data_IF_378355724206
#
_entry.id   IF_378355724206
#
_cell.length_a   1.000
_cell.length_b   1.000
_cell.length_c   1.000
_cell.angle_alpha   90.00
_cell.angle_beta   90.00
_cell.angle_gamma   90.00
#
_symmetry.space_group_name_H-M   'P 1'
#
loop_
_entity.id
_entity.type
_entity.pdbx_description
1 polymer ?
#
# COMPACT_ATOMS: atom_id res chain seq x y z
N UNK A 1 -15.14 12.94 8.97
CA UNK A 1 -14.96 11.74 9.76
C UNK A 1 -14.66 10.46 9.97
N UNK A 2 -14.34 9.63 9.73
CA UNK A 2 -14.52 8.25 9.41
C UNK A 2 -14.78 7.53 10.85
N UNK A 3 -16.02 6.43 10.30
CA UNK A 3 -16.73 5.50 11.10
C UNK A 3 -15.79 4.32 11.68
N UNK A 4 -15.24 4.66 13.19
CA UNK A 4 -14.51 4.00 14.25
C UNK A 4 -15.23 2.25 13.92
N UNK A 5 -15.79 2.32 13.34
CA UNK A 5 -16.36 1.08 13.02
C UNK A 5 -15.44 0.14 11.91
N UNK A 6 -14.77 0.74 10.83
CA UNK A 6 -14.16 0.05 10.03
C UNK A 6 -12.27 0.25 10.51
N UNK A 7 -12.14 0.61 11.72
CA UNK A 7 -10.56 0.37 11.71
C UNK A 7 -10.10 -0.97 12.34
N UNK A 8 -9.69 -1.69 11.50
CA UNK A 8 -8.56 -2.30 12.41
C UNK A 8 -7.34 -2.32 12.27
N UNK A 9 -6.97 -2.41 13.75
CA UNK A 9 -4.89 -2.40 13.76
C UNK A 9 -4.55 -3.41 14.29
N UNK A 10 -3.29 -3.73 14.51
CA UNK A 10 -2.47 -4.48 15.42
C UNK A 10 -1.31 -4.00 15.84
N UNK A 11 -1.14 -4.40 17.11
CA UNK A 11 -0.11 -3.74 17.92
C UNK A 11 1.12 -4.47 18.27
N UNK A 12 2.45 -4.87 18.48
CA UNK A 12 3.08 -5.12 18.81
C UNK A 12 3.71 -4.52 19.99
N UNK A 13 3.87 -5.19 20.88
CA UNK A 13 4.07 -5.22 21.81
C UNK A 13 5.52 -5.57 22.64
N UNK A 14 6.78 -4.94 23.26
CA UNK A 14 7.71 -5.04 23.37
C UNK A 14 8.92 -5.98 22.59
N UNK A 15 8.39 -4.78 21.80
CA UNK A 15 9.10 -5.20 20.46
C UNK A 15 10.96 -5.27 20.52
N UNK A 16 11.37 -6.42 19.76
CA UNK A 16 12.79 -6.67 20.00
C UNK A 16 13.17 -6.99 18.03
N UNK A 17 14.52 -7.20 18.20
CA UNK A 17 15.16 -7.37 16.85
C UNK A 17 14.65 -8.03 16.06
N UNK A 18 14.11 -9.47 16.56
CA UNK A 18 13.44 -10.37 15.48
C UNK A 18 12.09 -9.86 14.94
N UNK A 19 11.27 -9.00 15.15
CA UNK A 19 10.10 -8.06 15.51
C UNK A 19 10.72 -7.61 13.76
N UNK A 20 11.74 -7.21 13.37
CA UNK A 20 11.93 -6.50 12.17
C UNK A 20 12.05 -7.03 10.91
N UNK A 21 11.05 -7.11 9.89
CA UNK A 21 10.61 -7.05 8.32
C UNK A 21 9.95 -6.44 8.04
N UNK A 22 8.92 -7.79 6.75
CA UNK A 22 8.48 -6.34 6.07
C UNK A 22 6.65 -6.97 6.80
N UNK A 23 6.06 -5.79 6.37
CA UNK A 23 4.35 -6.20 7.27
C UNK A 23 3.10 -5.80 6.28
N UNK A 24 2.41 -6.65 6.29
CA UNK A 24 1.43 -6.25 5.30
C UNK A 24 -0.06 -6.16 5.80
N UNK A 25 -1.11 -5.63 5.70
CA UNK A 25 -2.29 -5.64 5.53
C UNK A 25 -2.62 -6.13 4.67
N UNK A 26 -3.95 -7.02 4.55
CA UNK A 26 -4.81 -7.56 3.67
C UNK A 26 -6.03 -7.57 3.86
N UNK A 27 -6.70 -7.20 2.75
CA UNK A 27 -8.34 -7.40 2.98
C UNK A 27 -8.55 -7.78 1.92
N UNK A 28 -10.06 -8.80 2.01
CA UNK A 28 -10.96 -8.97 0.92
C UNK A 28 -12.61 -9.18 0.80
N UNK A 29 -12.98 -8.94 -0.16
CA UNK A 29 -14.69 -9.27 0.21
C UNK A 29 -15.06 -10.08 -1.40
N UNK A 30 -16.27 -9.92 -1.94
CA UNK A 30 -17.09 -10.95 -2.78
C UNK A 30 -16.65 -9.76 -4.52
N UNK A 31 -16.37 -8.70 -3.96
CA UNK A 31 -15.76 -8.12 -5.27
C UNK A 31 -13.86 -8.46 -5.76
N UNK A 32 -13.43 -8.62 -4.59
CA UNK A 32 -12.04 -8.60 -5.12
C UNK A 32 -11.37 -8.61 -3.58
N UNK A 33 -9.97 -8.05 -3.68
CA UNK A 33 -9.32 -8.19 -2.53
C UNK A 33 -7.94 -6.74 -2.87
N UNK A 34 -7.53 -5.94 -1.71
CA UNK A 34 -6.24 -5.21 -2.12
C UNK A 34 -5.44 -5.35 -0.69
N UNK A 35 -4.38 -4.87 -0.70
CA UNK A 35 -3.65 -5.25 0.35
C UNK A 35 -2.49 -4.12 0.09
N UNK A 36 -1.91 -3.66 1.57
CA UNK A 36 -0.54 -2.79 1.71
C UNK A 36 0.25 -3.20 2.42
N UNK A 37 1.59 -2.61 2.17
CA UNK A 37 2.76 -3.17 3.15
C UNK A 37 3.47 -2.18 3.77
N UNK A 38 4.09 -2.68 4.38
CA UNK A 38 5.61 -1.43 5.04
C UNK A 38 6.77 -2.24 5.60
N UNK A 39 7.55 -1.97 5.57
CA UNK A 39 9.04 -2.25 5.99
C UNK A 39 9.36 -1.58 8.01
N UNK A 40 9.16 -2.67 8.46
CA UNK A 40 9.71 -2.23 9.80
C UNK A 40 11.21 -2.33 10.32
N UNK A 41 11.62 -1.54 10.49
CA UNK A 41 12.95 -1.61 10.78
C UNK A 41 13.60 -1.50 12.36
N UNK A 42 13.90 -2.38 13.62
CA UNK A 42 13.75 -2.24 14.91
C UNK A 42 15.48 -2.12 15.24
N UNK A 43 15.49 -1.03 15.66
CA UNK A 43 16.85 -0.20 16.18
C UNK A 43 17.30 -0.54 17.73
N UNK A 44 18.25 -0.58 18.23
CA UNK A 44 18.85 -0.97 19.38
C UNK A 44 19.64 0.77 19.88
N UNK A 45 19.56 0.62 21.25
CA UNK A 45 19.81 1.97 21.63
C UNK A 45 21.46 2.50 21.68
N UNK A 46 22.48 1.16 20.85
CA UNK A 46 23.54 2.06 20.33
C UNK A 46 23.76 2.01 19.10
N UNK A 47 22.67 1.53 17.91
CA UNK A 47 22.43 1.74 16.75
C UNK A 47 22.54 3.30 16.39
N UNK A 48 23.83 3.35 15.65
CA UNK A 48 24.23 4.44 14.76
C UNK A 48 22.75 5.18 14.31
N UNK A 49 22.09 6.19 14.61
CA UNK A 49 21.29 6.89 13.73
C UNK A 49 21.91 6.97 12.28
N UNK A 50 21.56 5.96 11.12
CA UNK A 50 21.25 5.88 10.15
C UNK A 50 20.53 7.23 9.83
N UNK A 51 21.07 8.57 9.72
CA UNK A 51 20.43 9.93 8.79
C UNK A 51 19.86 9.28 7.71
N UNK A 52 18.50 9.48 7.86
CA UNK A 52 17.85 9.29 6.72
C UNK A 52 18.69 9.99 5.49
N UNK A 53 18.84 8.76 4.23
CA UNK A 53 19.59 9.08 2.90
C UNK A 53 19.25 10.55 2.73
N UNK A 54 19.95 11.79 3.41
CA UNK A 54 19.00 13.10 2.79
C UNK A 54 18.11 13.00 2.08
N UNK A 55 16.93 12.98 2.52
CA UNK A 55 15.65 12.42 1.98
C UNK A 55 15.86 13.02 0.82
N UNK A 56 15.74 11.79 -0.25
CA UNK A 56 15.57 11.87 -1.94
C UNK A 56 14.64 12.18 -1.39
N UNK A 57 14.01 14.03 -1.81
CA UNK A 57 12.89 14.69 -2.16
C UNK A 57 12.77 14.54 -3.72
N UNK A 58 12.72 12.84 -3.60
CA UNK A 58 12.08 11.91 -4.79
C UNK A 58 10.47 12.70 -4.09
N UNK A 59 10.06 13.94 -4.49
CA UNK A 59 8.72 14.65 -4.92
C UNK A 59 7.88 13.31 -4.40
N UNK A 60 7.27 12.93 -3.52
CA UNK A 60 6.00 11.94 -3.61
C UNK A 60 5.14 12.09 -4.26
N UNK A 61 5.50 11.91 -5.71
CA UNK A 61 3.94 12.45 -6.98
C UNK A 61 2.97 11.20 -6.23
N UNK A 62 1.98 11.56 -6.20
CA UNK A 62 0.71 10.19 -6.24
C UNK A 62 0.67 9.94 -7.48
N UNK A 63 0.47 8.33 -7.58
CA UNK A 63 -0.07 7.57 -8.37
C UNK A 63 -0.96 8.18 -9.55
N UNK A 64 -0.60 8.48 -11.02
CA UNK A 64 -1.48 9.17 -10.97
C UNK A 64 -2.37 8.11 -12.74
N UNK A 65 -2.98 8.61 -13.12
CA UNK A 65 -3.48 7.57 -14.20
C UNK A 65 -2.76 7.76 -15.46
N UNK A 66 -2.11 7.44 -16.23
CA UNK A 66 -1.14 8.12 -17.31
C UNK A 66 -2.26 7.80 -18.58
N UNK A 67 -2.98 6.96 -18.56
CA UNK A 67 -4.12 6.54 -19.44
C UNK A 67 -5.00 5.81 -18.89
N UNK A 68 -6.55 6.51 -19.55
CA UNK A 68 -7.75 5.88 -18.60
C UNK A 68 -8.46 5.17 -19.65
N UNK A 69 -9.29 4.83 -19.01
CA UNK A 69 -10.19 3.63 -20.03
C UNK A 69 -11.31 4.76 -20.20
N UNK A 70 -11.87 4.49 -21.75
CA UNK A 70 -13.28 5.29 -21.54
C UNK A 70 -14.56 4.03 -21.97
N UNK A 71 -15.87 4.78 -21.47
CA UNK A 71 -16.73 3.92 -22.03
C UNK A 71 -17.15 3.36 -23.41
N UNK A 72 -17.38 1.96 -23.21
CA UNK A 72 -17.12 1.14 -24.68
C UNK A 72 -18.57 0.26 -24.63
N UNK A 73 -19.14 0.88 -25.79
CA UNK A 73 -20.75 0.01 -26.06
C UNK A 73 -20.28 -1.68 -26.57
N UNK A 74 -20.37 -2.84 -25.81
CA UNK A 74 -20.30 -3.78 -26.43
C UNK A 74 -21.72 -5.04 -26.46
N UNK A 75 -21.77 -5.65 -27.39
CA UNK A 75 -22.75 -6.80 -27.52
C UNK A 75 -22.65 -7.76 -26.44
N UNK A 76 -23.86 -8.15 -26.52
CA UNK A 76 -24.16 -9.37 -25.09
C UNK A 76 -23.55 -10.23 -26.01
N UNK A 77 -22.65 -10.79 -24.76
CA UNK A 77 -21.83 -12.31 -24.73
C UNK A 77 -20.65 -11.53 -25.29
N UNK A 78 -20.23 -10.55 -25.52
CA UNK A 78 -18.71 -10.63 -26.10
C UNK A 78 -17.89 -10.10 -24.72
N UNK A 79 -16.55 -10.86 -24.61
CA UNK A 79 -15.55 -10.04 -24.08
C UNK A 79 -15.07 -9.06 -24.35
N UNK A 80 -14.80 -7.55 -23.14
CA UNK A 80 -13.74 -6.81 -23.03
C UNK A 80 -12.97 -6.49 -22.18
N UNK A 81 -11.62 -5.64 -22.64
CA UNK A 81 -10.34 -5.82 -21.86
C UNK A 81 -10.73 -4.02 -21.39
N UNK A 82 -10.50 -3.44 -20.63
CA UNK A 82 -10.24 -2.34 -20.00
C UNK A 82 -8.64 -2.46 -19.41
N UNK A 83 -8.04 -1.21 -19.70
CA UNK A 83 -6.62 -1.08 -19.70
C UNK A 83 -6.33 0.66 -19.65
N UNK A 84 -5.29 0.40 -18.45
CA UNK A 84 -4.76 1.77 -17.59
C UNK A 84 -3.57 1.48 -17.66
N UNK A 85 -2.92 2.55 -18.07
CA UNK A 85 -1.66 2.75 -17.39
C UNK A 85 -1.61 3.87 -16.40
N UNK A 86 -0.56 3.17 -15.31
CA UNK A 86 -0.46 4.12 -14.12
C UNK A 86 1.07 4.63 -14.14
N UNK A 87 1.62 5.33 -13.18
CA UNK A 87 2.70 5.39 -12.92
C UNK A 87 3.34 4.95 -11.11
#
# INVERSE_FOLDING_TARGET
MADRKTLHTLEVLSVTREDAGQYSAYISNAAGAAYSSARLLVRGPKDPEEKPAPDAHQQLVPPRFLERFASKKVNKGSSITFSVKVE
#
